data_IF_028642386335
#
_entry.id   IF_028642386335
#
_cell.length_a   1.000
_cell.length_b   1.000
_cell.length_c   1.000
_cell.angle_alpha   90.00
_cell.angle_beta   90.00
_cell.angle_gamma   90.00
#
_symmetry.space_group_name_H-M   'P 1'
#
loop_
_entity.id
_entity.type
_entity.pdbx_description
1 polymer ?
#
# COMPACT_ATOMS: atom_id res chain seq x y z
N UNK A 1 -12.43 57.31 5.11
CA UNK A 1 -12.46 58.62 4.27
C UNK A 1 -12.80 57.69 2.75
N UNK A 2 -13.89 57.98 2.16
CA UNK A 2 -14.37 57.82 1.01
C UNK A 2 -14.19 56.74 0.12
N UNK A 3 -15.19 55.64 -0.23
CA UNK A 3 -16.21 55.75 -0.79
C UNK A 3 -15.73 55.75 -2.45
N UNK A 4 -16.86 54.82 -3.69
CA UNK A 4 -17.44 55.37 -4.65
C UNK A 4 -16.69 54.03 -5.59
N UNK A 5 -16.97 53.13 -6.57
CA UNK A 5 -18.16 53.33 -7.25
C UNK A 5 -18.16 53.45 -8.51
N UNK A 6 -18.17 53.11 -9.91
CA UNK A 6 -18.71 53.42 -11.08
C UNK A 6 -18.68 51.52 -11.89
N UNK A 7 -20.07 51.67 -11.90
CA UNK A 7 -20.81 50.95 -12.96
C UNK A 7 -20.52 51.18 -14.45
N UNK A 8 -20.69 50.64 -15.72
CA UNK A 8 -21.42 50.43 -16.99
C UNK A 8 -21.70 49.39 -17.33
N UNK A 9 -23.17 49.84 -17.84
CA UNK A 9 -24.18 49.08 -18.12
C UNK A 9 -23.77 49.33 -19.66
N UNK A 10 -24.02 48.29 -20.61
CA UNK A 10 -24.51 48.35 -21.83
C UNK A 10 -26.13 47.41 -21.99
N UNK A 11 -27.41 47.70 -22.28
CA UNK A 11 -28.26 47.24 -22.26
C UNK A 11 -28.47 47.64 -24.14
N UNK A 12 -29.64 46.29 -24.34
CA UNK A 12 -30.59 47.36 -26.01
C UNK A 12 -31.39 45.85 -26.46
N UNK A 13 -32.69 46.30 -26.57
CA UNK A 13 -33.64 45.61 -27.65
C UNK A 13 -34.48 44.35 -27.13
N UNK A 14 -35.75 44.56 -27.05
CA UNK A 14 -37.06 45.29 -27.60
C UNK A 14 -38.29 44.42 -27.36
N UNK A 15 -39.24 44.36 -27.40
CA UNK A 15 -41.03 44.46 -27.60
C UNK A 15 -41.18 42.97 -26.88
N UNK A 16 -42.76 42.77 -26.72
CA UNK A 16 -43.63 42.30 -25.68
C UNK A 16 -44.58 41.22 -25.84
N UNK A 17 -44.61 40.12 -24.74
CA UNK A 17 -45.69 39.16 -24.85
C UNK A 17 -46.12 39.07 -22.66
N UNK A 18 -47.69 39.09 -23.19
CA UNK A 18 -48.46 39.79 -21.95
C UNK A 18 -48.27 37.80 -21.54
N UNK A 19 -47.63 37.64 -20.30
CA UNK A 19 -48.20 36.54 -19.54
C UNK A 19 -47.97 36.99 -17.92
N UNK A 20 -49.35 36.80 -17.15
CA UNK A 20 -49.22 36.77 -15.39
C UNK A 20 -48.57 35.92 -15.08
N UNK A 21 -47.41 36.83 -13.98
CA UNK A 21 -46.19 35.88 -13.39
C UNK A 21 -47.22 35.31 -12.45
N UNK A 22 -46.90 34.08 -12.18
CA UNK A 22 -47.44 33.32 -10.99
C UNK A 22 -46.07 33.26 -10.18
N UNK A 23 -46.48 34.79 -8.69
CA UNK A 23 -45.34 34.80 -7.82
C UNK A 23 -45.30 33.61 -6.83
N UNK A 24 -43.74 32.72 -7.17
CA UNK A 24 -43.15 31.65 -6.52
C UNK A 24 -43.58 32.17 -4.95
N UNK A 25 -44.21 31.61 -4.13
CA UNK A 25 -44.41 32.51 -2.47
C UNK A 25 -43.33 31.21 -2.27
N UNK A 26 -42.63 31.44 -0.45
CA UNK A 26 -42.01 31.00 0.38
C UNK A 26 -40.60 31.16 0.53
N UNK A 27 -39.68 32.24 0.87
CA UNK A 27 -39.12 32.66 0.66
C UNK A 27 -39.29 33.57 2.46
N UNK A 28 -40.30 33.77 3.73
CA UNK A 28 -40.93 34.90 4.37
C UNK A 28 -41.00 34.11 5.56
N UNK A 29 -40.11 33.63 6.23
CA UNK A 29 -40.04 32.96 7.62
C UNK A 29 -39.30 33.19 8.63
N UNK A 30 -38.36 34.06 8.30
CA UNK A 30 -36.65 34.53 8.82
C UNK A 30 -37.00 35.45 9.62
N UNK A 31 -37.89 35.91 10.25
CA UNK A 31 -37.69 37.11 11.04
C UNK A 31 -39.36 37.09 11.62
N UNK A 32 -39.64 36.94 12.61
CA UNK A 32 -40.30 36.94 13.83
C UNK A 32 -40.57 35.63 14.65
N UNK A 33 -39.76 35.47 15.39
CA UNK A 33 -40.20 34.62 16.77
C UNK A 33 -39.41 34.23 17.67
N UNK A 34 -38.70 35.10 18.40
CA UNK A 34 -38.13 34.90 19.77
C UNK A 34 -38.62 34.30 20.68
N UNK A 35 -38.73 32.74 20.84
CA UNK A 35 -39.40 32.46 21.59
C UNK A 35 -38.89 31.32 21.88
N UNK A 36 -38.19 30.31 23.41
CA UNK A 36 -37.05 29.73 23.41
C UNK A 36 -37.10 28.63 23.03
N UNK A 37 -35.97 27.46 23.38
CA UNK A 37 -35.35 26.43 22.23
C UNK A 37 -36.30 25.13 22.27
N UNK A 38 -37.68 25.41 21.59
CA UNK A 38 -37.62 23.44 21.42
C UNK A 38 -36.94 22.98 20.44
N UNK A 39 -36.00 21.89 20.96
CA UNK A 39 -35.12 21.55 20.26
C UNK A 39 -36.04 20.40 19.65
N UNK A 40 -36.75 19.74 18.77
CA UNK A 40 -36.89 19.24 17.81
C UNK A 40 -35.98 17.71 17.74
N UNK A 41 -35.49 16.78 19.05
CA UNK A 41 -34.84 15.76 18.90
C UNK A 41 -35.38 14.67 18.00
N UNK A 42 -34.26 14.80 16.96
CA UNK A 42 -33.90 13.73 15.95
C UNK A 42 -33.28 12.60 17.41
N UNK A 43 -33.91 11.71 16.87
CA UNK A 43 -33.18 10.44 17.88
C UNK A 43 -32.00 9.68 17.65
N UNK A 44 -31.12 10.20 18.63
CA UNK A 44 -29.60 9.87 18.50
C UNK A 44 -29.36 7.55 18.18
N UNK A 45 -28.52 8.16 17.18
CA UNK A 45 -28.44 6.12 17.30
C UNK A 45 -28.15 5.72 18.43
N UNK A 46 -28.57 4.55 19.46
CA UNK A 46 -28.74 4.45 20.47
C UNK A 46 -27.21 3.84 20.94
N UNK A 47 -26.80 5.38 21.64
CA UNK A 47 -25.48 5.30 22.49
C UNK A 47 -25.10 4.03 23.66
N UNK A 48 -26.05 3.05 23.79
CA UNK A 48 -25.22 2.02 24.27
C UNK A 48 -24.53 1.22 24.13
N UNK A 49 -23.95 1.18 23.94
CA UNK A 49 -22.50 0.52 23.21
C UNK A 49 -21.17 1.02 23.79
N UNK A 50 -21.52 2.57 24.42
CA UNK A 50 -19.83 3.02 24.45
C UNK A 50 -19.27 3.50 26.17
N UNK A 51 -20.46 3.25 26.68
CA UNK A 51 -20.24 3.01 28.34
C UNK A 51 -20.85 1.43 29.47
N UNK A 52 -19.59 0.67 29.43
CA UNK A 52 -19.65 -0.18 30.27
C UNK A 52 -19.02 -1.80 30.13
N UNK A 53 -17.68 -1.93 29.79
CA UNK A 53 -16.75 -2.47 29.38
C UNK A 53 -16.43 -3.73 29.81
N UNK A 54 -17.39 -3.89 31.01
CA UNK A 54 -16.99 -5.06 32.08
C UNK A 54 -17.98 -5.84 32.65
N UNK A 55 -19.00 -5.92 32.59
CA UNK A 55 -20.01 -6.80 33.36
C UNK A 55 -20.43 -7.80 32.34
N UNK A 56 -20.74 -7.72 30.97
CA UNK A 56 -20.73 -8.83 30.17
C UNK A 56 -20.08 -9.20 29.28
N UNK A 57 -18.69 -9.61 29.89
CA UNK A 57 -17.09 -10.55 29.54
C UNK A 57 -17.34 -11.74 30.10
N UNK A 58 -17.35 -11.92 30.76
CA UNK A 58 -17.36 -13.50 31.70
C UNK A 58 -17.62 -14.75 30.88
N UNK A 59 -19.14 -14.75 29.68
CA UNK A 59 -19.33 -15.81 29.20
C UNK A 59 -19.11 -16.29 28.06
N UNK A 60 -17.45 -15.82 27.43
CA UNK A 60 -17.65 -16.74 26.39
C UNK A 60 -15.52 -16.86 26.79
N UNK A 61 -15.47 -17.86 27.46
CA UNK A 61 -14.36 -18.61 27.96
C UNK A 61 -13.77 -19.52 26.58
N UNK A 62 -13.44 -19.03 25.87
CA UNK A 62 -11.97 -20.30 24.54
C UNK A 62 -12.70 -20.35 23.49
N UNK A 63 -12.32 -19.43 22.49
CA UNK A 63 -11.25 -20.21 21.41
C UNK A 63 -11.01 -18.60 20.75
N UNK A 64 -9.86 -18.90 20.14
CA UNK A 64 -9.24 -17.73 19.26
C UNK A 64 -9.72 -17.43 17.74
N UNK A 65 -9.98 -16.39 18.04
CA UNK A 65 -10.41 -15.62 16.73
C UNK A 65 -9.77 -16.06 15.44
N UNK A 66 -10.22 -16.57 13.88
CA UNK A 66 -9.77 -17.13 12.96
C UNK A 66 -8.65 -15.95 12.46
N UNK A 67 -8.93 -14.09 12.83
CA UNK A 67 -8.47 -13.18 11.96
C UNK A 67 -7.45 -13.12 12.57
N UNK A 68 -7.31 -13.44 14.02
CA UNK A 68 -5.72 -13.38 15.22
C UNK A 68 -5.02 -14.40 14.61
N UNK A 69 -5.44 -15.75 14.24
CA UNK A 69 -4.43 -16.69 14.49
C UNK A 69 -3.96 -16.67 12.47
N UNK A 70 -4.90 -15.94 11.53
CA UNK A 70 -3.91 -15.82 10.44
C UNK A 70 -3.23 -14.82 10.45
N UNK A 71 -2.80 -13.60 11.29
CA UNK A 71 -2.32 -12.42 11.38
C UNK A 71 -1.27 -13.20 12.65
N UNK A 72 -1.34 -13.73 13.37
CA UNK A 72 -0.08 -14.43 14.71
C UNK A 72 1.38 -14.55 13.61
N UNK A 73 1.90 -15.76 12.79
CA UNK A 73 2.90 -15.97 12.48
C UNK A 73 3.77 -15.05 12.12
N UNK A 74 3.10 -14.35 11.22
CA UNK A 74 4.15 -12.73 10.62
C UNK A 74 4.37 -11.87 11.31
N UNK A 75 3.66 -11.86 12.59
CA UNK A 75 3.71 -10.65 13.51
C UNK A 75 4.92 -10.91 14.28
N UNK A 76 4.59 -12.64 14.62
CA UNK A 76 5.75 -13.09 15.35
C UNK A 76 7.33 -12.95 14.92
N UNK A 77 7.08 -12.88 13.63
CA UNK A 77 8.40 -13.43 12.82
C UNK A 77 8.93 -11.85 12.84
N UNK A 78 8.00 -10.98 12.75
CA UNK A 78 8.52 -9.60 12.05
C UNK A 78 9.29 -8.93 13.66
N UNK A 79 8.62 -9.35 15.04
CA UNK A 79 9.01 -8.89 16.23
C UNK A 79 10.57 -9.65 16.77
N UNK A 80 10.57 -10.82 16.15
CA UNK A 80 12.08 -11.50 16.26
C UNK A 80 12.58 -10.71 15.75
N UNK A 81 12.28 -10.13 14.34
CA UNK A 81 13.48 -9.23 13.46
C UNK A 81 13.59 -8.19 13.95
N UNK A 82 13.33 -7.90 14.75
CA UNK A 82 13.41 -6.09 15.58
C UNK A 82 12.46 -5.07 14.73
N UNK A 83 11.84 -5.08 14.16
CA UNK A 83 10.58 -4.26 13.13
C UNK A 83 9.98 -3.93 13.60
N UNK A 84 8.66 -4.99 14.49
CA UNK A 84 7.20 -4.81 15.18
C UNK A 84 7.54 -4.30 16.29
N UNK A 85 7.36 -3.48 17.16
CA UNK A 85 7.36 -3.20 18.81
C UNK A 85 5.52 -3.30 19.05
N UNK A 86 5.40 -4.22 18.90
CA UNK A 86 3.42 -4.06 18.85
C UNK A 86 3.99 -6.00 20.06
N UNK A 87 2.79 -5.64 20.79
CA UNK A 87 2.73 -6.42 22.05
C UNK A 87 1.16 -6.47 22.34
N UNK A 88 0.68 -7.48 22.47
CA UNK A 88 -0.71 -7.93 23.07
C UNK A 88 -0.45 -7.32 24.76
N UNK A 89 -1.34 -6.44 24.99
CA UNK A 89 -1.27 -5.77 26.31
C UNK A 89 -1.94 -6.80 27.32
N UNK A 90 -3.19 -6.96 26.73
CA UNK A 90 -4.25 -7.92 27.75
C UNK A 90 -4.76 -8.79 26.66
N UNK A 91 -4.71 -10.33 27.48
CA UNK A 91 -4.88 -11.43 27.09
C UNK A 91 -5.93 -11.70 26.40
N UNK A 92 -6.89 -11.22 27.38
CA UNK A 92 -8.53 -11.18 26.64
C UNK A 92 -9.05 -10.62 26.09
N UNK A 93 -8.89 -8.84 25.73
CA UNK A 93 -9.57 -8.44 25.21
C UNK A 93 -8.71 -8.19 23.83
N UNK A 94 -7.40 -8.57 24.24
CA UNK A 94 -6.53 -8.82 22.57
C UNK A 94 -6.44 -7.42 21.65
N UNK A 95 -6.16 -6.47 22.72
CA UNK A 95 -5.57 -5.07 22.53
C UNK A 95 -3.90 -4.94 22.29
N UNK A 96 -4.09 -4.34 20.68
CA UNK A 96 -2.30 -4.04 20.81
C UNK A 96 -2.13 -3.12 20.61
N UNK A 97 -1.25 -2.71 21.88
CA UNK A 97 -0.26 -1.41 21.65
C UNK A 97 1.05 -1.17 21.88
N UNK A 98 1.86 -0.27 21.21
CA UNK A 98 3.21 -0.48 20.98
C UNK A 98 3.88 -0.13 22.56
N UNK A 99 4.52 -1.37 23.00
CA UNK A 99 5.09 -1.69 24.14
C UNK A 99 6.36 -1.29 24.62
N UNK A 100 6.97 0.13 25.11
CA UNK A 100 8.57 0.26 25.26
C UNK A 100 9.40 -0.70 25.19
N UNK A 101 9.32 -1.70 25.83
CA UNK A 101 10.15 -3.21 26.45
C UNK A 101 10.31 -3.56 24.74
N UNK A 102 9.82 -4.03 23.73
CA UNK A 102 9.94 -4.37 22.26
C UNK A 102 10.21 -3.35 21.51
N UNK A 103 10.07 -1.80 21.88
CA UNK A 103 10.83 -0.47 20.79
C UNK A 103 12.19 -0.80 21.64
N UNK A 104 12.70 -0.29 22.80
CA UNK A 104 13.99 -1.01 23.35
C UNK A 104 14.78 -1.99 22.21
N UNK A 105 14.30 -3.05 22.66
CA UNK A 105 15.22 -4.28 21.43
C UNK A 105 15.01 -4.25 19.90
N UNK A 106 13.55 -3.38 19.64
CA UNK A 106 13.56 -3.21 17.95
C UNK A 106 14.98 -1.99 17.82
N UNK A 107 14.79 -0.82 18.54
CA UNK A 107 16.13 0.14 18.50
C UNK A 107 17.41 -0.44 18.50
N UNK A 108 18.07 -1.70 19.45
CA UNK A 108 18.93 -2.02 19.79
C UNK A 108 19.58 -2.77 18.54
N UNK A 109 18.85 -3.61 17.98
CA UNK A 109 18.71 -4.55 16.59
C UNK A 109 18.88 -3.41 15.18
N UNK A 110 18.30 -2.24 15.39
CA UNK A 110 18.69 -1.23 14.37
C UNK A 110 19.87 -1.02 14.15
N UNK A 111 20.60 -0.03 15.75
CA UNK A 111 21.51 0.45 15.84
C UNK A 111 22.89 -0.84 15.65
N UNK A 112 22.45 -2.24 15.84
CA UNK A 112 23.51 -3.04 15.53
C UNK A 112 23.81 -3.53 14.20
N UNK A 113 22.47 -2.88 13.30
CA UNK A 113 22.82 -3.49 11.98
C UNK A 113 22.91 -2.63 11.13
N UNK A 114 22.94 -0.77 11.69
CA UNK A 114 23.29 0.32 11.06
C UNK A 114 24.62 0.30 11.24
N UNK A 115 25.53 0.22 12.41
CA UNK A 115 26.74 -0.27 12.97
C UNK A 115 27.55 -1.03 11.88
N UNK A 116 26.79 -2.34 11.49
CA UNK A 116 27.63 -3.05 11.01
C UNK A 116 27.31 -2.63 9.63
N UNK A 117 26.05 -2.30 8.86
CA UNK A 117 26.29 -1.67 7.68
C UNK A 117 27.39 -0.65 7.44
N UNK A 118 27.61 0.29 8.54
CA UNK A 118 28.81 1.44 8.60
C UNK A 118 30.17 0.53 8.25
N UNK A 119 30.43 -0.12 9.11
CA UNK A 119 31.92 -0.91 8.77
C UNK A 119 31.92 -1.31 7.40
N UNK A 120 30.97 -1.96 6.75
CA UNK A 120 30.97 -2.71 5.61
C UNK A 120 31.30 -1.76 4.54
N UNK A 121 30.76 -0.88 4.95
CA UNK A 121 30.39 0.59 3.87
C UNK A 121 31.86 1.39 3.80
N UNK A 122 32.82 1.35 5.17
CA UNK A 122 33.64 1.90 5.28
C UNK A 122 34.81 0.80 4.88
N UNK A 123 34.57 -0.08 5.17
CA UNK A 123 35.60 -1.56 4.24
C UNK A 123 35.59 -1.32 2.75
N UNK A 124 34.37 -0.70 2.26
CA UNK A 124 34.37 -1.41 0.57
C UNK A 124 34.87 -0.03 0.34
N UNK A 125 34.43 1.66 0.51
CA UNK A 125 34.93 2.81 -0.02
C UNK A 125 36.66 2.68 0.07
N UNK A 126 37.41 2.33 0.73
CA UNK A 126 38.53 1.71 0.50
C UNK A 126 38.90 1.30 -0.51
N UNK A 127 38.47 0.05 -0.49
CA UNK A 127 38.44 -0.66 -2.15
C UNK A 127 38.20 0.24 -3.43
N UNK A 128 37.16 0.64 -3.41
CA UNK A 128 36.48 1.23 -4.53
C UNK A 128 37.36 2.44 -5.15
N UNK A 129 38.05 3.18 -4.41
CA UNK A 129 38.85 4.45 -4.69
C UNK A 129 39.99 4.08 -4.89
N UNK A 130 40.44 2.76 -5.27
CA UNK A 130 41.50 2.70 -5.92
C UNK A 130 41.50 1.50 -7.43
N UNK A 131 39.81 1.61 -7.95
CA UNK A 131 39.52 1.10 -9.14
C UNK A 131 38.59 2.50 -9.71
N UNK A 132 39.77 2.85 -10.81
CA UNK A 132 38.86 3.75 -11.71
C UNK A 132 37.88 2.61 -13.11
N UNK A 133 36.69 2.19 -12.40
CA UNK A 133 36.11 1.92 -13.25
C UNK A 133 35.48 2.39 -14.55
N UNK A 134 35.12 1.49 -15.55
CA UNK A 134 33.73 2.02 -16.63
C UNK A 134 32.90 2.32 -15.67
N UNK A 135 31.80 3.45 -16.83
CA UNK A 135 30.62 4.28 -16.38
C UNK A 135 29.57 3.18 -15.72
N UNK A 136 29.68 1.94 -16.26
CA UNK A 136 28.59 0.72 -16.20
C UNK A 136 28.84 -0.12 -14.80
N UNK A 137 30.54 0.27 -14.44
CA UNK A 137 31.01 -0.74 -12.86
C UNK A 137 30.71 0.52 -11.99
N UNK A 138 30.81 2.00 -11.98
CA UNK A 138 29.58 2.55 -11.34
C UNK A 138 28.49 2.54 -11.24
N UNK A 139 27.61 2.34 -12.09
CA UNK A 139 26.20 2.12 -11.66
C UNK A 139 25.80 0.45 -10.98
N UNK A 140 26.41 -0.19 -11.06
CA UNK A 140 26.48 -1.57 -10.15
C UNK A 140 26.72 -1.15 -8.73
N UNK A 141 27.90 -0.61 -8.57
CA UNK A 141 28.01 -0.14 -7.12
C UNK A 141 27.09 0.94 -6.23
N UNK A 142 26.71 2.10 -7.42
CA UNK A 142 25.58 2.60 -7.11
C UNK A 142 24.21 1.71 -6.55
N UNK A 143 23.75 0.91 -7.48
CA UNK A 143 23.22 -0.01 -7.00
C UNK A 143 23.48 -1.04 -5.68
N UNK A 144 23.99 -1.23 -5.34
CA UNK A 144 24.58 -1.73 -4.07
C UNK A 144 24.39 -0.74 -3.15
N UNK A 145 24.82 0.63 -2.94
CA UNK A 145 24.35 1.31 -2.04
C UNK A 145 22.91 1.74 -1.50
N UNK A 146 22.05 1.88 -3.01
CA UNK A 146 20.73 1.68 -3.09
C UNK A 146 20.51 0.80 -2.55
N UNK A 147 20.69 -0.49 -2.25
CA UNK A 147 20.61 -1.96 -1.86
C UNK A 147 20.21 -1.49 0.11
N UNK A 148 21.09 -1.16 0.38
CA UNK A 148 21.59 -0.75 1.73
C UNK A 148 19.94 0.52 2.18
N UNK A 149 19.52 0.98 1.43
CA UNK A 149 18.87 2.26 1.75
C UNK A 149 17.78 2.02 2.04
N UNK A 150 16.65 0.54 2.31
CA UNK A 150 15.39 0.46 3.09
C UNK A 150 15.72 0.26 4.90
N UNK A 151 16.46 0.36 4.69
CA UNK A 151 17.07 0.13 6.33
C UNK A 151 16.03 1.60 7.02
N UNK A 152 15.86 2.20 6.37
CA UNK A 152 14.87 3.81 6.69
C UNK A 152 13.42 3.09 7.20
N UNK A 153 12.86 1.76 6.49
CA UNK A 153 11.56 1.57 6.72
C UNK A 153 11.45 1.15 8.23
N UNK A 154 12.28 0.93 9.13
CA UNK A 154 12.20 0.78 10.44
C UNK A 154 11.71 1.35 11.09
N UNK A 155 12.43 2.93 11.28
CA UNK A 155 12.06 4.21 11.72
C UNK A 155 10.72 4.43 11.60
N UNK A 156 10.55 4.05 10.23
CA UNK A 156 9.39 4.83 9.61
C UNK A 156 7.86 3.49 10.13
N UNK A 157 8.21 2.33 9.90
CA UNK A 157 7.53 1.48 10.77
C UNK A 157 6.97 1.86 12.32
N UNK A 158 8.06 2.21 13.01
CA UNK A 158 7.72 2.27 14.85
C UNK A 158 7.09 3.86 14.49
N UNK A 159 7.30 4.52 13.90
CA UNK A 159 6.52 5.99 13.49
C UNK A 159 4.49 5.61 13.70
N UNK A 160 4.83 4.71 12.65
CA UNK A 160 3.17 3.81 12.47
C UNK A 160 2.93 3.42 13.61
N UNK A 161 3.33 2.34 14.29
CA UNK A 161 3.35 1.45 15.22
C UNK A 161 1.87 1.37 16.26
N UNK A 162 1.70 2.82 16.23
CA UNK A 162 0.56 2.97 16.74
C UNK A 162 -1.06 2.79 16.55
N UNK A 163 -0.35 3.64 14.83
CA UNK A 163 -1.61 3.20 13.66
C UNK A 163 -1.97 1.89 13.91
N UNK A 164 -0.85 1.22 13.01
CA UNK A 164 -0.88 -0.75 13.02
C UNK A 164 -1.07 -1.03 14.00
N UNK A 165 -0.97 -0.81 15.43
CA UNK A 165 -1.50 -1.51 16.42
C UNK A 165 -3.11 -1.80 17.04
N UNK A 166 -3.91 -0.17 16.39
CA UNK A 166 -5.04 0.04 16.09
C UNK A 166 -5.87 -0.81 15.39
N UNK A 167 -5.35 -0.91 13.84
CA UNK A 167 -5.36 -1.37 12.56
C UNK A 167 -6.29 -3.23 13.28
N UNK A 168 -4.94 -3.52 13.47
CA UNK A 168 -4.61 -4.85 14.17
C UNK A 168 -5.76 -5.46 14.87
N UNK A 169 -6.00 -4.33 15.70
CA UNK A 169 -7.29 -4.32 16.94
C UNK A 169 -8.90 -4.31 16.50
N UNK A 170 -8.97 -3.46 15.45
CA UNK A 170 -9.90 -3.04 14.83
C UNK A 170 -10.57 -3.98 13.92
N UNK A 171 -9.87 -4.78 13.61
CA UNK A 171 -10.03 -6.31 12.62
C UNK A 171 -10.29 -7.46 13.45
N UNK A 172 -9.80 -7.57 14.62
CA UNK A 172 -10.36 -8.50 16.06
C UNK A 172 -11.61 -8.53 16.33
N UNK A 173 -11.79 -6.88 16.66
CA UNK A 173 -12.94 -6.15 17.05
C UNK A 173 -13.94 -6.41 16.13
N UNK A 174 -14.10 -6.17 14.71
CA UNK A 174 -14.67 -6.71 13.67
C UNK A 174 -15.30 -8.33 13.71
N UNK A 175 -14.26 -9.29 14.02
CA UNK A 175 -14.57 -10.58 14.16
C UNK A 175 -15.69 -10.74 15.36
N UNK A 176 -15.55 -10.08 16.20
CA UNK A 176 -16.45 -10.30 17.28
C UNK A 176 -18.05 -9.87 17.02
N UNK A 177 -17.77 -8.21 16.66
CA UNK A 177 -18.99 -7.58 16.45
C UNK A 177 -19.82 -8.49 15.15
N UNK A 178 -19.11 -8.98 14.09
CA UNK A 178 -19.58 -10.22 13.10
C UNK A 178 -20.50 -11.29 13.37
N UNK A 179 -19.43 -11.64 14.77
CA UNK A 179 -20.04 -13.19 15.18
C UNK A 179 -21.47 -12.94 16.20
N UNK A 180 -21.68 -11.80 16.81
CA UNK A 180 -22.83 -11.22 17.41
C UNK A 180 -23.73 -10.80 16.81
N UNK A 181 -23.79 -10.17 15.55
CA UNK A 181 -24.76 -9.60 14.53
C UNK A 181 -25.41 -10.67 13.77
N UNK A 182 -24.42 -11.57 12.92
CA UNK A 182 -24.64 -12.88 12.13
C UNK A 182 -25.39 -14.34 13.02
N UNK A 183 -25.36 -14.01 14.27
CA UNK A 183 -24.91 -15.63 15.17
C UNK A 183 -24.54 -16.45 14.88
N UNK A 184 -23.50 -16.31 13.97
CA UNK A 184 -22.86 -17.55 13.51
C UNK A 184 -21.30 -17.31 13.31
N UNK A 185 -20.50 -18.38 13.60
CA UNK A 185 -18.96 -18.19 14.09
C UNK A 185 -18.69 -17.57 12.98
N UNK A 186 -17.55 -16.86 12.54
CA UNK A 186 -16.56 -16.76 10.98
C UNK A 186 -15.86 -17.52 10.84
N UNK A 187 -16.46 -18.64 10.04
CA UNK A 187 -15.57 -19.83 8.92
C UNK A 187 -14.93 -19.07 7.67
N UNK A 188 -13.99 -18.45 8.38
CA UNK A 188 -12.87 -18.60 6.84
C UNK A 188 -11.84 -19.25 6.88
N UNK A 189 -11.63 -20.07 5.75
CA UNK A 189 -10.63 -20.99 5.66
C UNK A 189 -9.24 -20.36 4.93
N UNK A 190 -8.50 -19.85 5.81
CA UNK A 190 -7.09 -19.26 5.01
C UNK A 190 -6.21 -20.84 4.89
N UNK A 191 -6.61 -21.39 5.50
CA UNK A 191 -5.34 -22.86 5.11
C UNK A 191 -4.54 -22.27 6.09
N UNK A 192 -3.47 -23.09 5.44
CA UNK A 192 -1.81 -22.78 5.31
C UNK A 192 -1.13 -21.75 4.86
N UNK A 193 -1.67 -20.85 3.93
CA UNK A 193 -0.89 -19.58 3.35
C UNK A 193 -0.46 -18.52 4.16
N UNK A 194 -1.08 -18.35 5.48
CA UNK A 194 -0.10 -16.96 6.10
C UNK A 194 0.96 -17.74 6.59
N UNK A 195 0.63 -18.80 6.83
CA UNK A 195 2.28 -19.88 7.23
C UNK A 195 3.30 -19.71 6.51
N UNK A 196 2.67 -20.47 4.77
CA UNK A 196 3.76 -20.61 4.25
C UNK A 196 4.32 -19.17 3.56
N UNK A 197 3.32 -17.82 3.52
CA UNK A 197 3.59 -16.64 2.62
C UNK A 197 4.79 -16.57 3.68
N UNK A 198 4.60 -16.62 5.18
CA UNK A 198 5.69 -15.73 6.68
C UNK A 198 6.88 -16.49 6.87
N UNK A 199 7.04 -18.26 5.98
CA UNK A 199 8.50 -18.87 5.85
C UNK A 199 8.84 -18.89 4.53
N UNK A 200 8.11 -18.55 3.02
CA UNK A 200 8.37 -18.49 1.75
C UNK A 200 8.91 -17.13 1.87
N UNK A 201 8.71 -16.17 2.25
CA UNK A 201 9.19 -14.83 1.54
C UNK A 201 10.66 -14.54 2.37
N UNK A 202 10.88 -14.86 3.66
CA UNK A 202 11.97 -14.82 4.27
C UNK A 202 13.24 -15.56 3.49
N UNK A 203 12.48 -17.01 2.87
CA UNK A 203 13.49 -17.98 1.88
C UNK A 203 14.20 -17.12 0.62
N UNK A 204 13.24 -16.45 0.15
CA UNK A 204 12.71 -16.33 -1.07
C UNK A 204 14.14 -14.69 -1.18
N UNK A 205 13.77 -14.26 -0.24
CA UNK A 205 15.01 -12.50 -0.12
C UNK A 205 16.11 -12.93 0.38
N UNK A 206 16.41 -14.31 1.35
CA UNK A 206 17.71 -14.51 1.54
C UNK A 206 18.15 -14.94 -0.13
N UNK A 207 17.64 -16.14 -0.35
CA UNK A 207 18.05 -16.53 -1.54
C UNK A 207 18.38 -15.85 -2.88
N UNK A 208 17.63 -14.72 -3.02
CA UNK A 208 17.93 -13.49 -4.37
C UNK A 208 19.11 -12.81 -3.53
N UNK A 209 19.20 -12.95 -2.64
CA UNK A 209 20.67 -11.84 -2.33
C UNK A 209 22.15 -13.12 -2.06
N UNK A 210 21.57 -14.33 -2.11
CA UNK A 210 22.85 -15.07 -2.00
C UNK A 210 22.87 -14.87 -3.52
N UNK A 211 22.17 -15.37 -4.49
CA UNK A 211 22.05 -15.68 -6.29
C UNK A 211 22.78 -14.18 -6.30
N UNK A 212 22.23 -13.39 -6.06
CA UNK A 212 23.27 -11.82 -6.45
C UNK A 212 24.55 -11.60 -6.12
N UNK A 213 24.87 -12.10 -4.79
CA UNK A 213 26.44 -11.54 -4.44
C UNK A 213 27.01 -13.16 -5.04
N UNK A 214 26.44 -14.17 -5.42
CA UNK A 214 27.72 -15.34 -5.40
C UNK A 214 27.69 -15.06 -7.27
N UNK A 215 27.01 -14.69 -8.61
CA UNK A 215 27.08 -14.16 -9.61
C UNK A 215 28.20 -12.76 -9.78
N UNK A 216 28.12 -11.81 -8.53
CA UNK A 216 29.14 -10.51 -8.34
C UNK A 216 30.02 -10.98 -7.67
N UNK A 217 31.75 -11.62 -8.26
CA UNK A 217 32.33 -12.30 -7.42
C UNK A 217 33.27 -11.53 -6.85
N UNK A 218 32.81 -9.95 -6.01
CA UNK A 218 33.85 -8.86 -5.54
C UNK A 218 33.57 -8.99 -4.59
N UNK A 219 32.89 -9.48 -3.37
CA UNK A 219 32.63 -9.17 -2.20
C UNK A 219 32.62 -10.26 -1.38
N UNK A 220 33.40 -10.25 0.17
CA UNK A 220 33.67 -11.04 1.31
C UNK A 220 31.66 -11.78 1.43
N UNK A 221 31.71 -13.22 2.10
CA UNK A 221 30.52 -13.81 2.14
C UNK A 221 30.03 -12.63 3.78
N UNK A 222 30.89 -12.29 4.23
CA UNK A 222 30.17 -11.50 5.40
C UNK A 222 29.25 -10.49 5.26
N UNK A 223 29.99 -10.02 4.14
CA UNK A 223 29.26 -8.48 3.57
C UNK A 223 27.93 -8.91 3.26
N UNK A 224 27.28 -9.73 2.80
CA UNK A 224 25.93 -10.62 2.61
C UNK A 224 24.86 -10.30 3.46
N UNK A 225 25.63 -10.84 5.06
CA UNK A 225 24.78 -10.71 5.93
C UNK A 225 23.47 -9.92 6.16
N UNK A 226 24.14 -8.17 6.17
CA UNK A 226 23.05 -6.68 6.35
C UNK A 226 22.20 -6.64 4.79
N UNK A 227 22.48 -7.17 3.33
CA UNK A 227 21.71 -7.69 2.81
C UNK A 227 20.84 -8.29 2.86
N UNK A 228 20.82 -9.43 3.00
CA UNK A 228 19.91 -10.70 3.36
C UNK A 228 18.46 -10.02 4.41
N UNK A 229 19.19 -9.24 5.53
CA UNK A 229 18.63 -8.83 6.73
C UNK A 229 17.68 -7.71 5.85
N UNK A 230 18.29 -6.50 5.60
CA UNK A 230 17.16 -5.75 4.72
C UNK A 230 16.23 -6.37 3.82
N UNK A 231 16.63 -6.88 2.75
CA UNK A 231 15.68 -7.44 1.79
C UNK A 231 14.74 -8.31 2.63
N UNK A 232 14.23 -9.13 3.53
CA UNK A 232 14.03 -9.68 4.36
C UNK A 232 12.87 -8.50 5.27
N UNK A 233 13.61 -7.54 5.84
CA UNK A 233 12.70 -6.52 6.54
C UNK A 233 11.31 -6.15 5.48
N UNK A 234 11.99 -5.93 4.17
CA UNK A 234 11.24 -5.00 3.00
C UNK A 234 9.92 -6.46 3.08
N UNK A 235 9.96 -7.33 2.55
CA UNK A 235 9.50 -8.42 1.81
C UNK A 235 8.29 -8.97 3.25
N UNK A 236 8.80 -8.63 4.44
CA UNK A 236 7.75 -9.05 5.33
C UNK A 236 7.18 -7.86 6.01
N UNK A 237 7.43 -6.65 5.80
CA UNK A 237 6.39 -5.55 5.82
C UNK A 237 5.34 -5.62 4.71
N UNK A 238 6.04 -5.82 3.63
CA UNK A 238 5.22 -5.74 2.15
C UNK A 238 3.80 -7.27 2.63
N UNK A 239 4.80 -8.42 2.82
CA UNK A 239 3.70 -9.28 3.01
C UNK A 239 2.93 -8.99 4.22
N UNK A 240 3.30 -8.23 5.24
CA UNK A 240 1.82 -8.58 6.45
C UNK A 240 1.04 -7.56 5.89
N UNK A 241 0.89 -6.33 5.42
CA UNK A 241 0.70 -6.06 4.46
C UNK A 241 -0.68 -6.34 3.50
N UNK A 242 -0.23 -7.28 2.83
CA UNK A 242 -0.96 -8.02 1.72
C UNK A 242 -1.66 -9.47 2.53
N UNK A 243 -1.14 -9.63 3.45
CA UNK A 243 -1.82 -10.26 4.27
C UNK A 243 -3.49 -10.09 5.05
N UNK A 244 -2.99 -8.83 5.60
CA UNK A 244 -4.14 -7.70 5.71
C UNK A 244 -5.33 -7.50 5.06
N UNK A 245 -4.79 -7.18 3.70
CA UNK A 245 -5.67 -6.85 2.47
C UNK A 245 -6.13 -8.10 1.88
N UNK A 246 -5.91 -9.45 2.09
CA UNK A 246 -6.62 -11.00 1.61
C UNK A 246 -7.70 -10.91 3.00
N UNK A 247 -7.17 -10.45 3.99
CA UNK A 247 -8.05 -11.07 5.16
C UNK A 247 -9.68 -9.95 5.27
N UNK A 248 -9.37 -8.34 4.45
CA UNK A 248 -10.61 -7.96 4.30
C UNK A 248 -10.81 -8.12 3.34
N UNK A 249 -10.53 -8.82 2.17
CA UNK A 249 -11.32 -8.82 0.96
C UNK A 249 -12.11 -9.93 1.45
N UNK A 250 -11.36 -11.25 1.98
CA UNK A 250 -12.64 -12.71 2.57
C UNK A 250 -13.31 -12.21 3.04
N UNK A 251 -13.11 -11.16 3.97
CA UNK A 251 -14.06 -10.69 4.80
C UNK A 251 -15.13 -10.05 4.04
N UNK A 252 -14.88 -9.40 3.47
CA UNK A 252 -15.93 -8.53 2.69
C UNK A 252 -16.78 -9.60 1.57
N UNK A 253 -16.37 -10.52 0.83
CA UNK A 253 -16.82 -12.20 0.63
C UNK A 253 -17.97 -12.50 1.40
N UNK A 254 -17.58 -12.80 2.44
CA UNK A 254 -17.85 -13.62 3.40
C UNK A 254 -19.29 -12.95 3.57
N UNK A 255 -18.98 -11.65 3.88
CA UNK A 255 -20.21 -10.71 4.47
C UNK A 255 -21.60 -10.79 3.04
N UNK A 256 -21.15 -10.50 2.39
CA UNK A 256 -21.93 -10.27 1.09
C UNK A 256 -22.29 -11.97 0.54
N UNK A 257 -21.91 -12.63 1.06
CA UNK A 257 -22.31 -13.71 0.44
C UNK A 257 -23.21 -14.58 1.90
N UNK A 258 -23.17 -14.19 3.23
CA UNK A 258 -23.88 -14.37 4.06
C UNK A 258 -25.33 -13.17 3.74
N UNK A 259 -24.94 -11.93 3.64
CA UNK A 259 -26.36 -10.98 3.12
C UNK A 259 -27.38 -11.63 2.41
N UNK A 260 -26.43 -12.08 1.27
CA UNK A 260 -27.31 -12.77 0.24
C UNK A 260 -28.36 -13.69 0.61
N UNK A 261 -27.84 -14.46 1.14
CA UNK A 261 -28.49 -15.65 1.93
C UNK A 261 -29.26 -15.10 2.70
N UNK A 262 -29.35 -14.40 4.00
CA UNK A 262 -30.48 -13.61 4.35
C UNK A 262 -31.29 -12.79 3.89
N UNK A 263 -31.23 -12.30 2.72
CA UNK A 263 -31.69 -11.79 1.81
C UNK A 263 -32.81 -12.82 1.03
N UNK A 264 -32.61 -13.47 0.37
CA UNK A 264 -33.61 -14.69 0.23
C UNK A 264 -34.18 -15.69 0.93
N UNK A 265 -34.07 -15.86 2.39
CA UNK A 265 -35.05 -16.44 3.63
C UNK A 265 -35.98 -14.83 3.97
N UNK A 266 -36.91 -14.34 3.56
CA UNK A 266 -37.69 -13.31 3.88
C UNK A 266 -37.57 -12.49 4.82
N UNK A 267 -36.13 -11.38 5.04
CA UNK A 267 -35.26 -11.06 6.19
C UNK A 267 -36.36 -9.90 6.72
N UNK A 268 -36.39 -9.60 8.02
CA UNK A 268 -36.69 -8.53 8.97
C UNK A 268 -35.60 -7.42 7.69
N UNK A 269 -36.41 -5.99 7.79
CA UNK A 269 -35.92 -5.23 7.45
C UNK A 269 -34.84 -4.87 8.29
N UNK A 270 -34.53 -4.82 9.89
CA UNK A 270 -33.63 -4.64 10.60
C UNK A 270 -32.47 -5.41 10.58
N UNK A 271 -32.53 -6.74 9.44
CA UNK A 271 -31.15 -7.16 9.63
C UNK A 271 -30.57 -6.50 8.31
N UNK A 272 -31.07 -5.96 7.14
CA UNK A 272 -30.40 -4.86 6.31
C UNK A 272 -29.52 -3.83 7.02
N UNK A 273 -30.24 -3.55 7.83
CA UNK A 273 -29.33 -2.14 9.01
C UNK A 273 -27.93 -2.77 9.49
N UNK A 274 -28.26 -4.15 10.24
CA UNK A 274 -26.82 -4.68 10.72
C UNK A 274 -26.29 -4.68 10.09
N UNK A 275 -26.37 -5.41 8.54
CA UNK A 275 -25.42 -6.19 7.54
C UNK A 275 -24.60 -4.71 6.76
N UNK A 276 -25.74 -3.69 6.67
CA UNK A 276 -24.75 -1.83 6.24
C UNK A 276 -24.35 -1.54 7.62
N UNK A 277 -24.59 -1.87 8.99
CA UNK A 277 -23.39 -1.42 9.76
C UNK A 277 -21.99 -2.52 9.96
N UNK A 278 -22.31 -3.24 9.80
CA UNK A 278 -20.80 -4.59 9.16
C UNK A 278 -20.38 -4.05 7.82
N UNK A 279 -20.97 -3.49 7.24
CA UNK A 279 -20.41 -3.21 5.54
C UNK A 279 -19.73 -1.73 6.15
N UNK A 280 -20.32 -1.09 6.49
CA UNK A 280 -19.84 0.28 6.94
C UNK A 280 -18.48 0.30 7.98
N UNK A 281 -18.50 -0.80 8.89
CA UNK A 281 -16.94 -1.01 9.25
C UNK A 281 -16.14 -0.97 8.87
N UNK A 282 -16.48 -2.41 7.93
CA UNK A 282 -15.39 -2.82 6.70
C UNK A 282 -14.29 -1.63 6.09
N UNK A 283 -15.38 -1.07 5.94
CA UNK A 283 -15.14 -0.21 4.59
C UNK A 283 -14.41 1.05 5.22
N UNK A 284 -14.82 1.53 6.61
CA UNK A 284 -13.59 1.96 8.41
C UNK A 284 -12.56 1.13 7.90
N UNK A 285 -11.95 -0.23 8.30
CA UNK A 285 -10.72 -1.02 8.40
C UNK A 285 -10.31 -1.16 6.93
N UNK A 286 -10.59 -0.77 5.81
CA UNK A 286 -9.64 -0.85 4.55
C UNK A 286 -9.20 0.13 4.66
N UNK A 287 -9.52 1.64 4.77
CA UNK A 287 -8.85 3.14 4.41
C UNK A 287 -8.26 3.02 5.86
N UNK A 288 -8.56 2.53 6.96
CA UNK A 288 -7.22 2.72 8.12
C UNK A 288 -6.18 1.40 8.00
N UNK A 289 -6.50 0.65 7.27
CA UNK A 289 -5.51 -0.34 6.66
C UNK A 289 -4.55 0.83 6.00
N UNK A 290 -4.61 1.73 4.98
CA UNK A 290 -4.20 2.26 3.86
C UNK A 290 -3.60 3.70 4.30
N UNK A 291 -4.45 3.82 5.38
CA UNK A 291 -3.52 5.20 6.05
C UNK A 291 -2.82 4.98 7.35
N UNK A 292 -2.44 3.93 7.97
CA UNK A 292 -1.61 3.16 8.86
C UNK A 292 -0.45 2.59 8.48
N UNK A 293 -0.40 2.42 7.11
CA UNK A 293 0.54 1.33 6.46
C UNK A 293 1.08 2.97 5.58
N UNK A 294 1.05 4.16 5.40
CA UNK A 294 0.79 4.59 4.41
C UNK A 294 2.41 5.01 3.85
N UNK A 295 3.01 5.48 4.89
CA UNK A 295 4.05 6.00 4.62
C UNK A 295 5.21 4.49 4.59
N UNK A 296 5.12 3.82 5.29
CA UNK A 296 6.00 2.09 4.83
C UNK A 296 6.03 2.35 3.49
N UNK A 297 4.51 1.80 3.38
CA UNK A 297 3.83 1.11 1.67
C UNK A 297 4.21 2.22 0.59
N UNK A 298 3.94 3.66 0.85
CA UNK A 298 4.61 4.52 0.00
C UNK A 298 6.33 4.38 -0.35
N UNK A 299 7.02 3.98 0.70
CA UNK A 299 8.46 4.55 0.66
C UNK A 299 8.82 2.84 0.29
N UNK A 300 8.53 1.35 0.33
CA UNK A 300 8.64 0.27 -0.39
C UNK A 300 8.22 0.29 -2.08
N UNK A 301 6.95 0.99 -2.39
CA UNK A 301 6.69 1.34 -4.03
C UNK A 301 7.69 1.84 -4.55
N UNK A 302 8.18 3.20 -4.03
CA UNK A 302 8.97 4.42 -4.58
C UNK A 302 10.14 3.12 -4.70
N UNK A 303 11.05 2.90 -3.66
CA UNK A 303 12.02 1.56 -3.24
C UNK A 303 11.93 0.56 -4.63
N UNK A 304 10.64 0.03 -4.60
CA UNK A 304 10.83 -1.18 -5.33
C UNK A 304 10.90 -0.60 -7.26
N UNK A 305 10.31 0.51 -7.56
CA UNK A 305 10.82 1.44 -8.60
C UNK A 305 11.86 1.69 -8.61
N UNK A 306 12.47 2.44 -7.96
CA UNK A 306 13.87 2.61 -8.36
C UNK A 306 15.07 1.26 -8.15
N UNK A 307 15.19 0.35 -7.58
CA UNK A 307 15.32 -1.14 -8.09
C UNK A 307 15.30 -1.54 -9.15
N UNK A 308 14.11 -1.92 -9.68
CA UNK A 308 13.46 -2.44 -11.07
C UNK A 308 14.41 -1.35 -12.01
N UNK A 309 14.18 0.05 -12.37
CA UNK A 309 14.83 0.40 -13.12
C UNK A 309 16.34 0.46 -13.03
N UNK A 310 16.88 0.74 -12.00
CA UNK A 310 18.41 -0.09 -12.08
C UNK A 310 19.02 -1.06 -12.45
N UNK A 311 18.39 -1.86 -11.60
CA UNK A 311 18.44 -3.61 -12.16
C UNK A 311 18.13 -3.63 -13.77
N UNK A 312 17.63 -3.27 -14.25
CA UNK A 312 16.85 -3.57 -15.67
C UNK A 312 18.13 -2.51 -16.48
N UNK A 313 18.43 -1.47 -16.03
CA UNK A 313 19.23 -1.16 -16.46
C UNK A 313 20.76 -1.22 -16.79
N UNK A 314 21.07 -1.77 -15.25
CA UNK A 314 22.30 -3.11 -15.47
C UNK A 314 22.25 -4.02 -16.29
N UNK A 315 20.98 -4.29 -16.40
CA UNK A 315 20.92 -5.73 -16.98
C UNK A 315 20.97 -5.26 -18.98
N UNK A 316 20.71 -4.37 -19.25
CA UNK A 316 20.49 -4.09 -20.43
C UNK A 316 21.92 -2.97 -20.91
N UNK A 317 22.71 -2.65 -20.34
CA UNK A 317 24.38 -2.32 -20.38
C UNK A 317 25.19 -3.18 -20.37
N UNK A 318 24.89 -3.76 -20.15
CA UNK A 318 25.82 -5.29 -19.56
C UNK A 318 25.91 -6.06 -21.29
N UNK A 319 24.37 -6.40 -21.90
CA UNK A 319 23.95 -6.96 -22.83
C UNK A 319 24.74 -6.46 -24.01
N UNK A 320 25.17 -5.02 -23.93
CA UNK A 320 25.65 -4.67 -25.04
C UNK A 320 27.16 -5.43 -25.34
N UNK A 321 27.92 -5.89 -24.06
CA UNK A 321 29.24 -6.11 -23.89
C UNK A 321 29.40 -7.73 -23.98
N UNK A 322 27.62 -8.14 -24.15
CA UNK A 322 28.23 -9.92 -23.66
C UNK A 322 27.64 -10.61 -22.76
N UNK A 323 26.68 -11.43 -22.52
CA UNK A 323 25.88 -12.35 -21.11
C UNK A 323 27.36 -12.54 -20.71
N UNK A 324 27.26 -11.96 -19.25
CA UNK A 324 28.36 -12.19 -17.98
C UNK A 324 27.36 -12.98 -16.89
N UNK A 325 28.27 -13.82 -15.95
CA UNK A 325 27.58 -14.71 -15.14
C UNK A 325 26.93 -13.50 -13.97
N UNK A 326 27.43 -12.19 -13.70
CA UNK A 326 26.55 -10.98 -13.24
C UNK A 326 24.96 -10.51 -13.52
N UNK A 327 25.03 -11.07 -14.85
CA UNK A 327 23.97 -10.51 -15.48
C UNK A 327 22.35 -11.37 -14.63
N UNK A 328 22.47 -12.31 -14.49
CA UNK A 328 21.64 -13.40 -13.97
C UNK A 328 21.11 -13.04 -12.83
N UNK A 329 22.00 -12.50 -11.74
CA UNK A 329 21.84 -11.99 -10.18
C UNK A 329 21.00 -10.78 -10.66
N UNK A 330 21.12 -10.08 -11.70
CA UNK A 330 20.34 -8.82 -12.08
C UNK A 330 18.93 -9.34 -12.56
N UNK A 331 18.82 -9.58 -13.35
CA UNK A 331 17.65 -10.11 -14.02
C UNK A 331 16.67 -11.39 -13.07
N UNK A 332 17.23 -12.01 -11.82
CA UNK A 332 16.21 -12.49 -10.79
C UNK A 332 16.00 -11.89 -10.14
N UNK A 333 16.87 -10.50 -9.40
CA UNK A 333 15.92 -9.27 -8.97
C UNK A 333 15.86 -8.37 -9.31
N UNK A 334 15.24 -8.26 -10.63
CA UNK A 334 14.51 -7.71 -11.35
C UNK A 334 13.05 -8.19 -11.60
N UNK A 335 12.59 -9.67 -12.22
CA UNK A 335 11.44 -10.17 -12.14
C UNK A 335 11.18 -10.51 -10.95
N UNK A 336 11.61 -10.31 -9.29
CA UNK A 336 10.96 -10.99 -8.43
C UNK A 336 10.79 -9.63 -7.71
N UNK A 337 11.33 -8.84 -7.88
CA UNK A 337 10.89 -7.21 -7.51
C UNK A 337 9.60 -6.53 -8.06
N UNK A 338 9.77 -7.11 -9.41
CA UNK A 338 8.67 -6.77 -10.41
C UNK A 338 7.35 -7.37 -10.01
N UNK A 339 7.44 -8.82 -9.77
CA UNK A 339 6.72 -9.75 -8.95
C UNK A 339 6.32 -9.14 -7.33
N UNK A 340 6.83 -8.85 -6.99
CA UNK A 340 6.60 -8.35 -5.62
C UNK A 340 5.32 -7.17 -5.47
N UNK A 341 6.09 -6.53 -6.18
CA UNK A 341 4.75 -4.76 -6.35
C UNK A 341 4.13 -4.94 -7.12
N UNK A 342 3.69 -6.08 -8.23
CA UNK A 342 2.54 -6.69 -8.80
C UNK A 342 1.53 -7.14 -7.54
N UNK A 343 2.43 -8.01 -6.94
CA UNK A 343 1.55 -9.05 -6.00
C UNK A 343 0.53 -7.80 -4.72
N UNK A 344 1.27 -6.77 -4.35
CA UNK A 344 1.01 -5.79 -3.94
C UNK A 344 0.14 -4.40 -4.12
N UNK A 345 0.22 -4.33 -5.47
CA UNK A 345 -1.01 -3.67 -6.08
C UNK A 345 -2.24 -4.46 -6.34
N UNK A 346 -1.80 -5.45 -6.85
CA UNK A 346 -2.65 -6.50 -7.02
C UNK A 346 -4.15 -6.76 -5.98
N UNK A 347 -3.27 -7.05 -4.70
CA UNK A 347 -4.59 -7.38 -3.16
C UNK A 347 -4.69 -6.16 -2.68
N UNK A 348 -4.28 -5.20 -3.15
CA UNK A 348 -5.13 -3.83 -2.76
C UNK A 348 -6.26 -3.67 -3.57
N UNK A 349 -6.10 -3.55 -4.97
CA UNK A 349 -7.04 -3.44 -5.56
C UNK A 349 -7.91 -5.11 -5.87
N UNK A 350 -7.57 -6.01 -5.04
CA UNK A 350 -8.61 -7.16 -4.83
C UNK A 350 -9.52 -7.08 -3.71
N UNK A 351 -9.03 -6.11 -2.48
CA UNK A 351 -9.54 -5.87 -1.17
C UNK A 351 -10.99 -4.66 -1.49
N UNK A 352 -9.93 -3.29 -2.26
CA UNK A 352 -11.07 -2.24 -2.57
C UNK A 352 -12.03 -2.94 -3.82
N UNK A 353 -11.92 -3.66 -4.58
CA UNK A 353 -13.03 -4.21 -5.42
C UNK A 353 -13.68 -5.33 -4.41
N UNK A 354 -13.61 -6.05 -3.96
CA UNK A 354 -14.21 -6.96 -2.75
C UNK A 354 -15.14 -6.46 -2.16
N UNK A 355 -14.85 -5.21 -1.26
CA UNK A 355 -15.63 -4.60 -0.35
C UNK A 355 -17.00 -3.39 -1.34
N UNK A 356 -16.04 -3.02 -2.64
CA UNK A 356 -17.28 -2.66 -2.80
C UNK A 356 -17.81 -3.45 -4.38
N UNK A 357 -17.41 -3.26 -5.52
CA UNK A 357 -17.89 -3.97 -6.71
C UNK A 357 -18.97 -5.47 -6.83
N UNK A 358 -17.85 -6.42 -5.72
CA UNK A 358 -18.43 -7.44 -5.72
C UNK A 358 -19.51 -7.29 -4.65
N UNK A 359 -19.62 -6.67 -3.55
CA UNK A 359 -20.90 -6.21 -2.58
C UNK A 359 -21.83 -6.10 -3.38
N UNK A 360 -22.03 -4.76 -3.96
CA UNK A 360 -22.93 -3.74 -4.78
C UNK A 360 -23.50 -5.19 -5.87
N UNK A 361 -22.39 -6.02 -6.66
CA UNK A 361 -23.31 -6.79 -7.26
C UNK A 361 -24.01 -7.94 -6.87
N UNK A 362 -23.33 -8.81 -5.17
CA UNK A 362 -24.19 -9.54 -4.71
C UNK A 362 -25.69 -8.62 -4.40
N UNK A 363 -25.79 -7.36 -3.97
CA UNK A 363 -27.05 -6.49 -3.85
C UNK A 363 -27.81 -6.48 -4.18
N UNK A 364 -27.26 -5.89 -5.97
CA UNK A 364 -28.43 -5.83 -7.02
C UNK A 364 -28.80 -7.33 -7.30
N UNK A 365 -28.23 -8.49 -7.64
CA UNK A 365 -28.57 -9.77 -8.06
C UNK A 365 -29.71 -9.99 -7.21
N UNK A 366 -30.04 -9.75 -6.19
CA UNK A 366 -31.03 -10.10 -5.42
C UNK A 366 -32.16 -9.35 -5.52
N UNK A 367 -33.01 -10.16 -5.57
CA UNK A 367 -34.96 -9.62 -6.79
C UNK A 367 -35.29 -9.01 -5.83
N UNK A 368 -35.72 -7.42 -5.67
CA UNK A 368 -36.40 -6.59 -4.98
C UNK A 368 -37.63 -6.57 -5.57
N UNK A 369 -38.35 -7.43 -6.49
CA UNK A 369 -39.20 -7.04 -7.03
C UNK A 369 -40.19 -7.61 -5.79
N UNK A 370 -40.20 -8.93 -5.58
CA UNK A 370 -41.06 -9.27 -4.43
C UNK A 370 -41.05 -9.20 -2.69
N UNK A 371 -40.44 -8.32 -2.59
CA UNK A 371 -39.77 -7.58 -0.81
C UNK A 371 -40.78 -6.88 -0.73
N UNK A 372 -41.07 -6.31 0.56
CA UNK A 372 -41.59 -5.25 1.22
C UNK A 372 -40.93 -3.90 0.70
N UNK A 373 -41.77 -2.50 0.60
CA UNK A 373 -41.12 -1.35 0.09
C UNK A 373 -40.29 -0.53 1.28
N UNK A 374 -40.31 -1.21 2.58
CA UNK A 374 -39.61 -0.89 3.35
C UNK A 374 -37.94 -1.39 3.62
N UNK A 375 -38.06 -2.50 2.76
CA UNK A 375 -37.19 -3.77 2.83
C UNK A 375 -36.30 -2.97 1.15
N UNK A 376 -36.97 -2.63 0.38
CA UNK A 376 -36.44 -1.61 -0.97
C UNK A 376 -36.35 -0.53 -0.52
N UNK A 377 -36.48 0.75 0.68
CA UNK A 377 -36.37 1.51 0.56
C UNK A 377 -34.80 1.69 1.59
N UNK A 378 -34.92 0.26 2.54
CA UNK A 378 -33.45 -0.02 3.40
C UNK A 378 -32.15 -0.65 2.31
N UNK A 379 -32.69 -0.86 1.49
CA UNK A 379 -31.56 -1.78 0.03
C UNK A 379 -31.22 -0.40 -0.78
N UNK A 380 -32.04 0.14 -1.34
CA UNK A 380 -31.91 1.84 -2.00
C UNK A 380 -30.68 2.35 -1.29
N UNK A 381 -31.20 2.98 0.35
CA UNK A 381 -30.12 3.66 0.78
C UNK A 381 -28.82 2.71 1.64
N UNK A 382 -28.58 1.36 1.65
CA UNK A 382 -27.75 0.79 1.46
C UNK A 382 -26.61 1.07 0.53
N UNK A 383 -27.62 0.49 -1.47
CA UNK A 383 -26.58 1.38 -2.43
C UNK A 383 -26.29 2.30 -2.42
N UNK A 384 -26.68 3.06 -1.96
CA UNK A 384 -26.44 4.89 -2.47
C UNK A 384 -25.32 4.29 -1.35
N UNK A 385 -25.40 4.18 0.34
CA UNK A 385 -24.18 4.00 0.72
C UNK A 385 -22.97 3.92 0.36
N UNK A 386 -22.98 2.20 -0.54
CA UNK A 386 -22.07 1.81 -1.14
C UNK A 386 -21.64 2.61 -2.28
N UNK A 387 -22.28 3.46 -3.35
CA UNK A 387 -21.47 4.27 -3.87
C UNK A 387 -20.96 5.51 -3.90
N UNK A 388 -21.56 5.90 -2.42
CA UNK A 388 -20.67 6.83 -2.44
C UNK A 388 -19.66 6.91 -0.77
N UNK A 389 -19.27 5.93 -0.94
CA UNK A 389 -18.12 5.82 -0.03
C UNK A 389 -16.75 5.39 -0.44
N UNK A 390 -16.41 5.96 -0.18
CA UNK A 390 -14.47 5.37 -1.04
C UNK A 390 -13.92 4.33 -0.04
N UNK A 391 -13.91 2.94 -0.62
CA UNK A 391 -13.48 2.00 -0.13
C UNK A 391 -11.88 1.95 -0.92
N UNK A 392 -11.62 2.67 -1.74
CA UNK A 392 -10.04 2.85 -2.27
C UNK A 392 -8.79 2.83 -1.11
N UNK A 393 -8.19 2.03 -1.67
CA UNK A 393 -6.86 1.78 -0.65
C UNK A 393 -6.21 3.19 -0.77
N UNK A 394 -5.86 4.22 -0.20
CA UNK A 394 -5.36 5.52 -0.16
C UNK A 394 -4.00 5.33 0.83
N UNK A 395 -2.79 5.29 0.42
CA UNK A 395 -1.92 5.71 1.14
C UNK A 395 -1.75 7.54 1.69
N UNK A 396 -2.24 7.58 2.75
CA UNK A 396 -2.27 8.96 3.79
C UNK A 396 -2.84 10.09 2.54
N UNK A 397 -3.53 9.31 1.71
CA UNK A 397 -4.42 10.60 0.53
C UNK A 397 -3.69 11.20 -0.32
N UNK A 398 -2.29 10.65 -0.85
CA UNK A 398 -0.83 11.03 -1.96
C UNK A 398 -1.76 9.76 -3.45
N UNK A 399 -1.85 8.77 -3.07
CA UNK A 399 -2.30 8.02 -4.40
C UNK A 399 -2.74 7.00 -3.92
N UNK A 400 -3.83 6.42 -4.70
CA UNK A 400 -4.54 4.84 -4.14
C UNK A 400 -3.86 3.72 -4.71
N UNK A 401 -3.65 2.66 -4.20
CA UNK A 401 -2.82 1.19 -4.26
C UNK A 401 -3.77 0.56 -5.16
N UNK A 402 -3.62 0.29 -6.38
CA UNK A 402 -4.42 -0.23 -7.25
C UNK A 402 -3.68 -0.66 -8.98
N UNK A 403 -3.98 -1.54 -9.48
CA UNK A 403 -3.27 -1.96 -10.56
C UNK A 403 -3.11 -0.75 -11.58
N UNK A 404 -3.76 0.12 -11.57
CA UNK A 404 -3.26 1.26 -12.30
C UNK A 404 -1.92 1.79 -11.95
N UNK A 405 -1.71 2.55 -10.69
CA UNK A 405 -0.24 2.50 -10.14
C UNK A 405 0.50 0.94 -10.57
N UNK A 406 0.35 0.04 -10.29
CA UNK A 406 1.16 -0.78 -11.27
C UNK A 406 1.84 -0.45 -12.57
N UNK A 407 0.10 0.00 -13.44
CA UNK A 407 0.90 0.29 -14.86
C UNK A 407 1.80 1.46 -15.13
N UNK A 408 0.70 2.27 -14.12
CA UNK A 408 1.54 3.94 -14.69
C UNK A 408 3.08 3.57 -13.81
N UNK A 409 3.53 3.13 -13.13
CA UNK A 409 5.23 2.54 -12.85
C UNK A 409 6.01 1.76 -13.88
N UNK A 410 5.14 1.27 -13.96
CA UNK A 410 5.87 0.66 -15.22
C UNK A 410 6.10 1.52 -16.98
N UNK A 411 5.23 2.24 -17.08
CA UNK A 411 5.19 3.04 -17.93
C UNK A 411 6.06 4.10 -17.89
N UNK A 412 6.73 4.42 -16.95
CA UNK A 412 7.49 5.47 -16.18
C UNK A 412 8.75 4.72 -16.30
N UNK A 413 8.79 3.54 -15.41
CA UNK A 413 10.06 2.62 -15.30
C UNK A 413 10.53 2.69 -17.06
N UNK A 414 9.79 2.36 -18.49
CA UNK A 414 10.31 1.88 -19.45
C UNK A 414 10.26 3.44 -19.80
N UNK A 415 9.99 4.43 -19.74
CA UNK A 415 10.29 5.45 -20.46
C UNK A 415 11.80 6.17 -19.92
N UNK A 416 11.91 6.22 -18.12
CA UNK A 416 12.98 6.20 -17.47
C UNK A 416 14.23 5.67 -18.48
N UNK A 417 14.13 3.94 -18.65
CA UNK A 417 15.56 3.40 -18.89
C UNK A 417 15.37 3.85 -20.13
N UNK A 418 14.68 4.53 -21.36
CA UNK A 418 15.03 4.74 -22.70
C UNK A 418 16.00 5.59 -22.42
N UNK A 419 15.40 6.54 -21.65
CA UNK A 419 16.46 7.95 -21.54
C UNK A 419 17.97 7.97 -21.21
N UNK A 420 17.74 6.72 -20.03
CA UNK A 420 19.48 6.21 -19.61
C UNK A 420 19.96 5.73 -20.53
N UNK A 421 19.62 4.56 -21.51
CA UNK A 421 19.96 4.44 -22.67
C UNK A 421 20.74 4.89 -23.82
N UNK A 422 19.28 6.05 -24.04
CA UNK A 422 20.00 7.43 -25.06
C UNK A 422 21.49 7.19 -24.65
N UNK A 423 21.48 8.44 -23.41
CA UNK A 423 23.08 8.86 -22.58
C UNK A 423 23.66 8.17 -22.54
N UNK A 424 23.64 6.60 -22.44
CA UNK A 424 24.61 5.73 -22.59
C UNK A 424 25.54 6.04 -24.30
N UNK A 425 24.82 5.41 -25.15
CA UNK A 425 24.95 5.53 -26.52
C UNK A 425 25.50 7.04 -26.95
N UNK A 426 24.80 7.94 -26.28
CA UNK A 426 25.53 9.46 -27.09
C UNK A 426 27.00 9.60 -26.28
N UNK A 427 27.82 8.66 -25.36
CA UNK A 427 29.04 9.17 -24.74
C UNK A 427 29.97 8.56 -25.92
N UNK A 428 31.13 9.45 -26.45
CA UNK A 428 31.49 8.91 -28.03
C UNK A 428 32.82 7.84 -26.79
N UNK A 429 32.74 6.53 -27.14
CA UNK A 429 34.07 5.24 -26.51
C UNK A 429 35.00 6.04 -27.27
N UNK A 430 36.10 6.75 -26.16
CA UNK A 430 37.79 7.48 -26.50
C UNK A 430 38.40 6.27 -27.39
N UNK A 431 37.91 6.51 -28.43
CA UNK A 431 38.95 5.58 -29.50
C UNK A 431 40.48 5.39 -29.00
N UNK A 432 40.55 4.21 -28.57
CA UNK A 432 41.73 3.53 -28.49
C UNK A 432 42.07 2.65 -29.48
N UNK A 433 43.03 2.93 -30.43
CA UNK A 433 43.18 1.48 -31.21
C UNK A 433 44.48 1.90 -32.47
N UNK A 434 45.81 2.05 -31.90
CA UNK A 434 46.56 3.06 -32.34
C UNK A 434 46.84 1.96 -34.17
N UNK A 435 47.41 1.96 -35.08
CA UNK A 435 48.58 1.81 -36.09
C UNK A 435 48.43 2.72 -37.16
N UNK A 436 49.86 2.80 -37.35
CA UNK A 436 50.49 3.32 -38.98
C UNK A 436 49.85 3.78 -39.45
N UNK A 437 50.51 5.04 -40.21
CA UNK A 437 50.89 5.52 -41.63
C UNK A 437 52.49 6.36 -41.43
N UNK A 438 53.29 5.57 -41.15
CA UNK A 438 54.11 6.08 -42.10
C UNK A 438 54.31 5.64 -43.63
N UNK A 439 53.92 7.09 -44.40
CA UNK A 439 53.86 7.07 -45.80
C UNK A 439 54.51 8.24 -46.50
N UNK A 440 56.48 8.13 -45.92
CA UNK A 440 56.93 8.45 -47.24
C UNK A 440 56.33 9.64 -48.15
N UNK A 441 56.69 10.78 -48.39
CA UNK A 441 56.64 12.06 -49.46
C UNK A 441 57.95 12.12 -49.71
N UNK A 442 58.62 11.49 -50.79
CA UNK A 442 59.37 11.89 -51.63
C UNK A 442 59.33 13.25 -51.76
N UNK A 443 60.52 13.90 -52.53
CA UNK A 443 59.94 15.30 -53.48
C UNK A 443 59.52 14.97 -54.38
N UNK A 444 59.14 16.31 -55.49
CA UNK A 444 59.41 16.85 -56.48
C UNK A 444 58.71 18.14 -57.04
N UNK A 445 58.93 18.85 -56.57
CA UNK A 445 58.97 20.64 -57.75
C UNK A 445 57.24 20.75 -58.23
N UNK A 446 56.90 21.75 -57.69
CA UNK A 446 56.82 23.17 -58.64
C UNK A 446 56.42 24.23 -58.35
N UNK A 447 57.04 25.43 -58.51
CA UNK A 447 56.25 26.93 -58.19
C UNK A 447 55.63 27.20 -59.33
N UNK A 448 54.52 28.12 -59.23
CA UNK A 448 54.35 29.77 -58.95
C UNK A 448 53.88 30.46 -58.38
N UNK A 449 54.33 31.89 -57.92
CA UNK A 449 54.36 32.83 -58.74
C UNK A 449 55.05 33.94 -57.75
#
# INVERSE_FOLDING_TARGET
MYHQDMTTQVGILGEPLNQKPRRSVFLESALDSAQGPHTTKVAPAPVKFINKPTEAFELNKQRGGVIYETLKPIRFLMRIMGIFPIANTDTELRVFKMTPHWLGYSVIIFLLIVGYIGYVKWDTVEIVRSQEGRFEEAVIDYLFTVYLLPIVINPIVWYEGKKLASVVTELIYFERIYNKVTKKKMTIFFGNKPLIITVVLPVISCLTMVVTHVTMAHFKIIQVVPYCYINTIIYLVGGFWFIQCDVVGRVATLIADDFQTALKHVGPSTQVADYRSLWMLLSKIIRDIGNASGYALTFICLYFFLIITLTIYGLLSQLQAGFSSKDVGLAVNAALATAILFFICNEAHYASNSVRVQFQKKLLLVELSWKKNEVQHEINMFLRATEMSPTDMSLVGFFDVNRNLFKSLLATMVTYLVVLLQFQISIPEDIEGDTNSTSVISATTRAPK
#
